data_IF_875976801422
#
_entry.id   IF_875976801422
#
_cell.length_a   1.000
_cell.length_b   1.000
_cell.length_c   1.000
_cell.angle_alpha   90.00
_cell.angle_beta   90.00
_cell.angle_gamma   90.00
#
_symmetry.space_group_name_H-M   'P 1'
#
loop_
_entity.id
_entity.type
_entity.pdbx_description
1 polymer ?
#
# COMPACT_ATOMS: atom_id res chain seq x y z
N UNK A 1 -6.16 -14.94 -2.57
CA UNK A 1 -6.97 -15.05 -1.66
C UNK A 1 -8.72 -14.21 -1.81
N UNK A 2 -9.57 -14.37 -2.48
CA UNK A 2 -10.80 -13.78 -2.93
C UNK A 2 -11.83 -14.28 -2.03
N UNK A 3 -12.78 -12.86 -1.27
CA UNK A 3 -13.70 -13.11 -0.34
C UNK A 3 -14.87 -12.32 -0.72
N UNK A 4 -15.97 -12.71 -1.46
CA UNK A 4 -16.47 -11.19 -1.53
C UNK A 4 -17.52 -10.89 0.23
N UNK A 5 -17.99 -11.99 0.73
CA UNK A 5 -19.05 -11.78 1.38
C UNK A 5 -20.63 -12.26 0.85
N UNK A 6 -21.24 -12.65 2.30
CA UNK A 6 -22.58 -12.65 1.20
C UNK A 6 -23.89 -11.43 1.06
N UNK A 7 -22.73 -10.48 1.49
CA UNK A 7 -23.40 -8.66 1.71
C UNK A 7 -23.39 -8.53 -0.15
N UNK A 8 -22.83 -8.85 -0.59
CA UNK A 8 -21.82 -8.31 -2.64
C UNK A 8 -22.97 -8.82 -3.26
N UNK A 9 -23.76 -8.25 -4.30
CA UNK A 9 -24.31 -8.64 -5.05
C UNK A 9 -23.56 -9.25 -6.39
N UNK A 10 -24.52 -9.91 -7.06
CA UNK A 10 -23.72 -10.36 -8.03
C UNK A 10 -23.17 -8.96 -9.30
N UNK A 11 -23.58 -8.02 -8.83
CA UNK A 11 -23.36 -6.68 -9.89
C UNK A 11 -21.34 -6.59 -9.79
N UNK A 12 -21.76 -6.47 -8.46
CA UNK A 12 -20.56 -5.80 -8.26
C UNK A 12 -19.35 -7.16 -7.89
N UNK A 13 -19.99 -8.25 -8.36
CA UNK A 13 -18.71 -9.07 -8.04
C UNK A 13 -18.35 -9.43 -10.03
N UNK A 14 -19.42 -9.07 -10.85
CA UNK A 14 -18.47 -8.66 -12.54
C UNK A 14 -18.20 -7.56 -12.48
N UNK A 15 -18.48 -6.73 -11.87
CA UNK A 15 -17.25 -5.20 -11.52
C UNK A 15 -15.94 -5.67 -11.46
N UNK A 16 -15.81 -6.00 -10.29
CA UNK A 16 -14.29 -6.58 -9.94
C UNK A 16 -13.63 -7.68 -10.89
N UNK A 17 -14.53 -8.28 -11.27
CA UNK A 17 -13.87 -9.40 -12.23
C UNK A 17 -13.65 -8.53 -13.31
N UNK A 18 -14.27 -7.70 -13.87
CA UNK A 18 -13.38 -6.63 -14.75
C UNK A 18 -12.32 -5.70 -14.91
N UNK A 19 -12.29 -5.25 -13.62
CA UNK A 19 -11.03 -5.04 -13.34
C UNK A 19 -10.19 -5.61 -12.85
N UNK A 20 -10.08 -6.72 -12.51
CA UNK A 20 -8.84 -7.43 -12.48
C UNK A 20 -8.45 -8.23 -13.84
N UNK A 21 -9.54 -8.26 -15.18
CA UNK A 21 -9.25 -8.97 -16.14
C UNK A 21 -8.60 -7.07 -16.83
N UNK A 22 -8.50 -5.95 -16.50
CA UNK A 22 -8.28 -4.99 -16.77
C UNK A 22 -6.68 -4.96 -16.25
N UNK A 23 -6.30 -5.05 -15.18
CA UNK A 23 -5.00 -5.35 -14.22
C UNK A 23 -4.31 -6.49 -15.11
N UNK A 24 -5.20 -7.29 -15.42
CA UNK A 24 -4.06 -8.38 -16.20
C UNK A 24 -3.39 -8.29 -17.37
N UNK A 25 -4.09 -7.40 -18.28
CA UNK A 25 -3.92 -6.86 -19.44
C UNK A 25 -3.11 -6.25 -19.44
N UNK A 26 -3.26 -4.91 -18.63
CA UNK A 26 -1.91 -3.77 -18.20
C UNK A 26 -1.21 -4.42 -18.10
N UNK A 27 -0.59 -5.50 -16.91
CA UNK A 27 0.32 -5.96 -16.55
C UNK A 27 1.08 -6.82 -17.94
N UNK A 28 0.04 -7.13 -18.30
CA UNK A 28 0.61 -7.75 -20.23
C UNK A 28 1.81 -6.88 -20.72
N UNK A 29 1.16 -5.76 -20.66
CA UNK A 29 1.24 -4.58 -22.04
C UNK A 29 2.21 -3.56 -21.25
N UNK A 30 2.27 -3.45 -20.43
CA UNK A 30 3.01 -2.60 -19.64
C UNK A 30 3.24 -2.65 -18.03
N UNK A 31 4.03 -3.20 -17.25
CA UNK A 31 4.05 -3.80 -15.70
C UNK A 31 4.77 -2.38 -15.08
N UNK A 32 5.33 -1.97 -15.39
CA UNK A 32 6.34 -0.66 -14.56
C UNK A 32 5.05 0.06 -14.60
N UNK A 33 3.98 0.45 -15.32
CA UNK A 33 2.78 1.71 -15.37
C UNK A 33 2.12 1.02 -14.01
N UNK A 34 1.87 -0.36 -13.75
CA UNK A 34 1.36 -0.87 -12.54
C UNK A 34 2.19 -0.94 -11.23
N UNK A 35 3.22 -1.53 -11.67
CA UNK A 35 4.53 -1.14 -10.34
C UNK A 35 4.28 -0.14 -9.48
N UNK A 36 3.91 1.57 -10.24
CA UNK A 36 3.55 2.89 -9.80
C UNK A 36 2.52 3.05 -8.85
N UNK A 37 1.72 1.90 -9.38
CA UNK A 37 0.47 3.01 -8.48
C UNK A 37 0.43 2.54 -6.91
N UNK A 38 -0.46 2.88 -5.87
CA UNK A 38 -1.91 3.85 -6.39
C UNK A 38 -1.57 5.10 -6.69
N UNK A 39 -2.41 5.79 -7.22
CA UNK A 39 -2.12 7.30 -7.65
C UNK A 39 -3.02 8.91 -7.20
N UNK A 40 -4.07 8.07 -7.15
CA UNK A 40 -5.04 9.08 -6.73
C UNK A 40 -5.65 8.73 -5.26
N UNK A 41 -4.57 8.35 -4.46
CA UNK A 41 -4.47 8.30 -3.04
C UNK A 41 -4.17 9.53 -2.40
N UNK A 42 -4.74 9.78 -1.24
CA UNK A 42 -3.76 10.46 -0.11
C UNK A 42 -1.77 10.94 -0.13
N UNK A 43 -1.68 9.45 -0.03
CA UNK A 43 -0.58 8.91 -0.07
C UNK A 43 0.18 7.74 -1.21
N UNK A 44 0.80 7.75 -1.54
CA UNK A 44 1.42 6.45 -2.73
C UNK A 44 1.68 5.08 -1.94
N UNK A 45 2.79 3.88 -2.66
CA UNK A 45 3.53 3.32 -2.20
C UNK A 45 3.93 3.21 -1.23
N UNK A 46 4.15 2.70 0.24
CA UNK A 46 4.76 2.63 1.30
C UNK A 46 6.03 2.66 1.22
N UNK A 47 7.67 2.96 1.75
CA UNK A 47 8.83 1.74 1.96
C UNK A 47 8.57 1.41 3.01
N UNK A 48 8.79 -0.10 2.68
CA UNK A 48 8.46 -1.51 3.68
C UNK A 48 10.14 -1.22 3.97
N UNK A 49 11.64 -0.65 3.44
CA UNK A 49 12.78 -1.15 3.87
C UNK A 49 12.84 0.08 4.82
N UNK A 50 12.67 0.87 4.36
CA UNK A 50 12.52 2.07 5.44
C UNK A 50 11.65 2.18 6.47
N UNK A 51 10.66 1.23 6.36
CA UNK A 51 9.89 1.70 7.53
C UNK A 51 9.86 0.25 8.53
N UNK A 52 10.99 -0.58 8.21
CA UNK A 52 11.20 -1.86 9.39
C UNK A 52 12.65 -1.90 9.61
N UNK A 53 13.59 -0.62 8.86
CA UNK A 53 15.12 -0.67 9.25
C UNK A 53 15.11 -0.31 10.87
N UNK A 54 16.38 -0.84 10.97
CA UNK A 54 15.83 -0.31 12.87
C UNK A 54 16.08 1.45 13.13
N UNK A 55 17.35 1.60 11.99
CA UNK A 55 17.61 3.04 11.98
C UNK A 55 16.74 4.19 11.57
N UNK A 56 15.28 4.04 11.12
CA UNK A 56 14.14 4.47 11.26
C UNK A 56 13.05 4.05 11.26
N UNK A 57 13.14 3.34 11.55
CA UNK A 57 11.36 2.18 12.68
C UNK A 57 10.72 3.54 13.59
N UNK A 58 9.75 3.40 13.33
CA UNK A 58 8.85 4.76 14.41
C UNK A 58 7.50 4.14 14.94
N UNK A 59 7.50 3.48 16.05
CA UNK A 59 7.01 2.58 16.58
C UNK A 59 5.50 3.20 17.26
N UNK A 60 5.66 4.74 17.39
CA UNK A 60 5.48 5.45 18.17
C UNK A 60 5.29 6.72 17.68
N UNK A 61 4.80 8.12 18.19
CA UNK A 61 4.53 9.27 17.65
C UNK A 61 5.61 9.89 18.99
N UNK A 62 5.43 9.55 20.12
CA UNK A 62 7.08 9.57 20.79
C UNK A 62 8.08 9.74 20.67
N UNK A 63 8.61 8.56 20.03
CA UNK A 63 10.08 8.12 19.26
C UNK A 63 10.21 8.91 17.74
N UNK A 64 8.86 9.45 17.01
CA UNK A 64 9.07 10.21 15.97
C UNK A 64 9.31 12.06 16.61
N UNK A 65 8.77 12.60 17.76
CA UNK A 65 9.30 13.80 18.06
C UNK A 65 10.10 13.82 18.55
N UNK A 66 10.87 12.73 19.38
CA UNK A 66 11.87 12.52 20.48
C UNK A 66 13.09 12.67 18.79
N UNK A 67 13.55 11.90 17.72
CA UNK A 67 13.65 12.11 16.40
C UNK A 67 13.93 13.46 16.14
N UNK A 68 13.18 14.03 15.46
CA UNK A 68 12.73 15.55 15.44
C UNK A 68 13.33 16.45 16.17
N UNK A 69 13.17 16.33 17.74
CA UNK A 69 13.96 16.90 18.55
C UNK A 69 15.34 16.63 18.79
N UNK A 70 15.83 15.82 17.89
CA UNK A 70 17.53 15.35 17.97
C UNK A 70 18.01 14.64 19.32
N UNK A 71 17.05 13.85 19.82
CA UNK A 71 17.25 13.05 21.11
C UNK A 71 17.65 11.94 20.58
N UNK A 72 18.92 11.54 21.46
CA UNK A 72 19.17 9.99 21.01
C UNK A 72 18.43 8.79 21.73
N UNK A 73 17.68 8.42 20.69
CA UNK A 73 16.88 7.35 20.74
C UNK A 73 17.77 5.77 21.36
N UNK A 74 17.72 5.48 22.46
CA UNK A 74 18.21 4.16 22.89
C UNK A 74 16.79 3.26 22.16
N UNK A 75 16.85 3.10 20.86
CA UNK A 75 16.51 1.74 20.71
C UNK A 75 17.33 0.43 20.77
#
# INVERSE_FOLDING_TARGET
MIEFTESEPRRQIEEYAVALREIAEKARRNPAALKQLPRNTSTSRLDNVYANHPRSITPTFRVLRKRLQGEQLSL
#
